data_IF_567395599019
#
_entry.id   IF_567395599019
#
_cell.length_a   1.000
_cell.length_b   1.000
_cell.length_c   1.000
_cell.angle_alpha   90.00
_cell.angle_beta   90.00
_cell.angle_gamma   90.00
#
_symmetry.space_group_name_H-M   'P 1'
#
loop_
_entity.id
_entity.type
_entity.pdbx_description
1 polymer ?
#
# COMPACT_ATOMS: atom_id res chain seq x y z
N UNK A 1 21.95 -10.24 19.21
CA UNK A 1 20.65 -10.65 20.03
C UNK A 1 19.41 -10.59 19.77
N UNK A 2 18.34 -11.13 19.22
CA UNK A 2 17.14 -10.05 19.10
C UNK A 2 16.50 -10.96 20.56
N UNK A 3 15.86 -9.82 20.77
CA UNK A 3 14.98 -10.98 22.16
C UNK A 3 13.94 -11.58 22.08
N UNK A 4 13.86 -12.77 22.22
CA UNK A 4 13.11 -13.73 22.19
C UNK A 4 11.79 -13.27 23.13
N UNK A 5 10.57 -13.30 22.62
CA UNK A 5 9.64 -13.14 23.54
C UNK A 5 8.73 -14.29 23.34
N UNK A 6 8.59 -14.67 24.68
CA UNK A 6 8.16 -16.46 24.72
C UNK A 6 6.65 -16.22 25.74
N UNK A 7 5.89 -16.72 25.63
CA UNK A 7 4.47 -16.65 25.91
C UNK A 7 4.64 -17.86 26.85
N UNK A 8 4.50 -17.86 28.24
CA UNK A 8 4.63 -18.72 29.34
C UNK A 8 3.32 -18.86 29.55
N UNK A 9 2.70 -20.27 30.03
CA UNK A 9 1.65 -20.82 30.36
C UNK A 9 1.79 -21.72 31.63
N UNK A 10 1.18 -21.31 32.85
CA UNK A 10 1.60 -22.22 33.79
C UNK A 10 0.17 -23.03 34.16
N UNK A 11 -0.51 -24.17 33.70
CA UNK A 11 -1.08 -24.64 34.19
C UNK A 11 -1.10 -25.93 35.50
N UNK A 12 -2.50 -26.47 35.64
CA UNK A 12 -2.76 -27.24 36.50
C UNK A 12 -3.92 -27.71 36.63
N UNK A 13 -3.87 -29.24 36.14
CA UNK A 13 -4.88 -30.53 35.78
C UNK A 13 -4.94 -30.93 37.48
N UNK A 14 -6.32 -31.19 37.61
CA UNK A 14 -6.67 -32.33 38.69
C UNK A 14 -6.46 -34.01 37.82
N UNK A 15 -6.53 -34.18 36.58
CA UNK A 15 -6.72 -35.47 36.14
C UNK A 15 -5.70 -35.44 35.05
N UNK A 16 -5.23 -36.45 34.19
CA UNK A 16 -4.98 -36.51 33.22
C UNK A 16 -6.30 -36.21 31.99
N UNK A 17 -5.74 -35.25 30.94
CA UNK A 17 -6.40 -34.96 29.49
C UNK A 17 -5.46 -34.22 28.55
N UNK A 18 -6.95 -34.08 27.38
CA UNK A 18 -6.10 -33.28 26.64
C UNK A 18 -6.89 -32.08 26.73
N UNK A 19 -5.78 -30.49 26.28
CA UNK A 19 -6.38 -29.58 26.77
C UNK A 19 -5.73 -28.82 25.27
N UNK A 20 -6.98 -27.63 24.36
CA UNK A 20 -6.43 -27.28 23.81
C UNK A 20 -5.94 -25.60 24.18
N UNK A 21 -5.41 -24.94 23.29
CA UNK A 21 -5.12 -23.64 24.05
C UNK A 21 -5.24 -22.76 23.04
N UNK A 22 -5.70 -21.83 22.80
CA UNK A 22 -6.47 -20.57 21.42
C UNK A 22 -5.20 -19.41 21.94
N UNK A 23 -4.63 -18.70 21.12
CA UNK A 23 -3.73 -17.82 21.48
C UNK A 23 -3.88 -16.54 20.70
N UNK A 24 -4.02 -15.45 20.72
CA UNK A 24 -4.21 -14.58 20.14
C UNK A 24 -3.33 -13.44 20.19
N UNK A 25 -2.32 -13.05 19.25
CA UNK A 25 -1.33 -11.74 19.03
C UNK A 25 -1.83 -10.97 18.49
N UNK A 26 -0.91 -9.15 18.77
CA UNK A 26 -0.86 -8.29 17.85
C UNK A 26 0.89 -8.25 17.35
N UNK A 27 1.26 -8.52 16.17
CA UNK A 27 2.54 -8.45 15.67
C UNK A 27 2.79 -7.11 14.89
N UNK A 28 3.76 -6.67 14.67
CA UNK A 28 3.96 -5.70 13.79
C UNK A 28 5.01 -6.20 12.90
N UNK A 29 5.30 -5.70 11.77
CA UNK A 29 6.18 -5.86 10.50
C UNK A 29 5.30 -6.64 9.79
N UNK A 30 4.09 -6.07 9.34
CA UNK A 30 3.33 -7.06 8.80
C UNK A 30 2.84 -5.90 7.78
N UNK A 31 2.14 -6.20 6.46
CA UNK A 31 1.24 -5.24 5.73
C UNK A 31 0.77 -5.39 4.17
N UNK A 32 0.32 -5.14 3.89
CA UNK A 32 -0.48 -5.03 2.62
C UNK A 32 -0.68 -4.37 1.72
N UNK A 33 -0.30 -4.26 0.47
CA UNK A 33 -0.77 -2.92 -0.45
C UNK A 33 -1.73 -3.45 -1.70
N UNK A 34 -2.59 -3.22 -1.62
CA UNK A 34 -3.33 -3.51 -2.99
C UNK A 34 -2.72 -3.36 -4.47
N UNK A 35 -2.58 -3.95 -5.61
CA UNK A 35 -2.72 -3.85 -6.80
C UNK A 35 -3.57 -4.38 -7.90
N UNK A 36 -3.67 -4.04 -8.95
CA UNK A 36 -4.54 -4.05 -9.95
C UNK A 36 -4.12 -4.37 -11.26
N UNK A 37 -4.55 -5.11 -11.82
CA UNK A 37 -4.50 -5.27 -13.72
C UNK A 37 -5.37 -5.32 -14.39
N UNK A 38 -5.61 -4.35 -15.55
CA UNK A 38 -7.03 -3.79 -16.08
C UNK A 38 -6.70 -4.48 -17.23
N UNK A 39 -7.11 -5.05 -18.17
CA UNK A 39 -7.64 -5.63 -19.20
C UNK A 39 -8.63 -5.50 -20.18
N UNK A 40 -7.88 -4.86 -21.17
CA UNK A 40 -9.12 -5.40 -22.35
C UNK A 40 -8.56 -5.43 -23.62
N UNK A 41 -9.94 -6.39 -23.90
CA UNK A 41 -9.44 -7.60 -25.08
C UNK A 41 -9.66 -6.46 -26.21
N UNK A 42 -10.86 -6.19 -26.38
CA UNK A 42 -10.76 -5.17 -27.00
C UNK A 42 -11.82 -3.78 -26.73
N UNK A 43 -12.10 -2.74 -27.78
CA UNK A 43 -13.41 -1.58 -27.74
C UNK A 43 -14.55 -2.34 -27.39
N UNK A 44 -15.00 -3.70 -27.54
CA UNK A 44 -16.85 -3.65 -27.26
C UNK A 44 -16.72 -4.64 -26.07
N UNK A 45 -15.79 -5.27 -25.55
CA UNK A 45 -15.85 -6.63 -24.35
C UNK A 45 -15.57 -5.56 -22.87
N UNK A 46 -16.03 -5.76 -21.84
CA UNK A 46 -16.09 -5.30 -20.63
C UNK A 46 -14.33 -5.44 -20.25
N UNK A 47 -14.02 -4.73 -19.26
CA UNK A 47 -12.96 -4.58 -18.78
C UNK A 47 -12.71 -5.65 -17.55
N UNK A 48 -11.86 -6.39 -17.19
CA UNK A 48 -11.12 -7.59 -16.73
C UNK A 48 -10.55 -6.89 -15.52
N UNK A 49 -11.13 -6.38 -14.50
CA UNK A 49 -9.82 -6.23 -13.42
C UNK A 49 -9.63 -7.24 -12.27
N UNK A 50 -8.37 -7.68 -12.15
CA UNK A 50 -7.87 -8.57 -11.41
C UNK A 50 -7.32 -7.92 -10.16
N UNK A 51 -7.65 -8.04 -9.20
CA UNK A 51 -7.19 -7.09 -7.76
C UNK A 51 -6.43 -8.29 -6.77
N UNK A 52 -5.18 -7.41 -6.60
CA UNK A 52 -4.34 -8.42 -5.98
C UNK A 52 -3.95 -7.96 -5.07
N UNK A 53 -3.20 -8.28 -3.59
CA UNK A 53 -2.29 -8.26 -2.92
C UNK A 53 -1.12 -8.25 -2.86
N UNK A 54 -0.20 -7.54 -2.79
CA UNK A 54 1.17 -7.52 -2.34
C UNK A 54 1.09 -7.70 -0.83
N UNK A 55 1.97 -9.05 -0.09
CA UNK A 55 1.81 -9.09 1.22
C UNK A 55 3.40 -9.10 1.58
N UNK A 56 3.84 -8.39 2.57
CA UNK A 56 5.00 -8.09 3.18
C UNK A 56 5.13 -8.61 4.36
N UNK A 57 5.71 -9.85 5.04
CA UNK A 57 6.12 -9.72 6.06
C UNK A 57 7.43 -10.16 6.71
N UNK A 58 8.11 -9.31 7.75
CA UNK A 58 9.11 -9.64 8.36
C UNK A 58 8.56 -10.10 9.88
N UNK A 59 7.56 -10.74 10.68
CA UNK A 59 7.54 -11.01 11.77
C UNK A 59 8.35 -11.78 12.86
N UNK A 60 9.67 -12.92 11.68
CA UNK A 60 10.37 -13.82 12.13
C UNK A 60 9.78 -15.09 12.27
N UNK A 61 8.62 -15.23 11.85
CA UNK A 61 7.92 -16.48 11.54
C UNK A 61 7.56 -16.75 10.13
N UNK A 62 7.35 -18.07 9.70
CA UNK A 62 7.10 -18.32 8.34
C UNK A 62 5.34 -18.65 8.66
N UNK A 63 4.69 -18.27 7.87
CA UNK A 63 3.26 -18.36 7.89
C UNK A 63 3.16 -19.32 6.66
N UNK A 64 2.36 -20.35 7.40
CA UNK A 64 2.81 -21.94 6.42
C UNK A 64 0.81 -22.44 6.68
N UNK A 65 0.42 -22.87 5.63
CA UNK A 65 -0.84 -23.30 5.44
C UNK A 65 -2.20 -21.89 6.31
N UNK A 66 -1.61 -20.86 5.95
CA UNK A 66 -2.21 -19.75 7.08
C UNK A 66 -3.89 -19.71 6.19
N UNK A 67 -4.54 -19.29 7.09
CA UNK A 67 -6.11 -18.83 6.68
C UNK A 67 -5.77 -17.18 6.87
N UNK A 68 -5.58 -16.40 5.40
CA UNK A 68 -5.23 -14.94 5.55
C UNK A 68 -6.51 -14.20 5.31
N UNK A 69 -6.43 -13.42 6.11
CA UNK A 69 -7.59 -12.02 5.90
C UNK A 69 -6.63 -10.44 6.04
N UNK A 70 -6.92 -10.38 4.62
CA UNK A 70 -6.78 -8.33 5.10
C UNK A 70 -8.00 -7.50 4.72
N UNK A 71 -7.45 -6.95 5.77
CA UNK A 71 -8.19 -6.13 6.46
C UNK A 71 -7.77 -4.07 6.11
N UNK A 72 -8.34 -3.10 5.64
CA UNK A 72 -8.20 -1.89 5.66
C UNK A 72 -8.12 -1.23 6.82
N UNK A 73 -8.93 -2.05 8.34
CA UNK A 73 -8.90 -1.79 9.54
C UNK A 73 -6.82 -1.30 9.84
N UNK A 74 -6.73 0.07 10.43
CA UNK A 74 -5.06 -0.02 10.80
C UNK A 74 -5.22 0.00 12.44
N UNK A 75 -5.06 -1.33 12.99
CA UNK A 75 -5.16 -1.26 14.42
C UNK A 75 -4.56 -0.67 15.34
N UNK A 76 -3.20 0.06 14.41
CA UNK A 76 -2.34 0.77 15.38
C UNK A 76 -2.38 2.13 15.30
N UNK A 77 -3.32 2.66 14.64
CA UNK A 77 -3.79 4.33 14.58
C UNK A 77 -4.94 4.30 15.61
N UNK A 78 -3.85 5.49 16.48
CA UNK A 78 -4.97 6.16 17.86
C UNK A 78 -5.87 6.76 16.92
N UNK A 79 -7.32 6.96 17.30
CA UNK A 79 -8.52 7.49 17.30
C UNK A 79 -8.55 8.25 18.42
N UNK A 80 -7.41 9.42 18.64
CA UNK A 80 -8.09 9.91 19.51
C UNK A 80 -8.58 11.49 19.03
N UNK A 81 -9.64 11.98 19.38
CA UNK A 81 -10.48 12.99 19.11
C UNK A 81 -9.58 14.32 18.96
N UNK A 82 -9.64 14.96 17.08
CA UNK A 82 -8.96 16.28 17.41
C UNK A 82 -9.64 17.05 18.06
N UNK A 83 -8.63 18.04 18.51
CA UNK A 83 -8.82 19.08 19.22
C UNK A 83 -8.71 20.55 19.09
N UNK A 84 -9.84 21.05 18.91
CA UNK A 84 -9.93 22.08 17.96
C UNK A 84 -8.99 23.97 18.67
N UNK A 85 -7.93 23.88 18.35
CA UNK A 85 -7.44 25.30 19.06
C UNK A 85 -7.65 26.27 18.67
N UNK A 86 -7.62 27.48 19.40
CA UNK A 86 -8.41 28.38 19.10
C UNK A 86 -6.88 29.21 18.06
N UNK A 87 -7.60 29.49 16.76
CA UNK A 87 -6.76 30.56 16.41
C UNK A 87 -6.56 32.10 16.23
N UNK A 88 -5.92 32.35 17.15
CA UNK A 88 -5.60 33.78 17.71
C UNK A 88 -5.13 34.52 16.21
N UNK A 89 -5.99 36.00 16.20
CA UNK A 89 -5.34 36.34 14.67
C UNK A 89 -5.17 37.74 15.38
N UNK A 90 -3.46 38.13 15.05
CA UNK A 90 -2.90 39.17 15.60
C UNK A 90 -2.19 40.27 14.39
N UNK A 91 -2.10 41.25 13.94
CA UNK A 91 -1.65 41.93 13.06
C UNK A 91 -0.36 41.74 12.94
N UNK A 92 -0.17 41.48 11.30
CA UNK A 92 1.08 41.55 11.16
C UNK A 92 2.33 42.57 11.48
N UNK A 93 3.48 42.85 12.41
CA UNK A 93 3.96 43.76 12.61
C UNK A 93 5.15 42.87 11.37
N UNK A 94 5.59 43.69 10.45
CA UNK A 94 7.05 43.52 9.64
C UNK A 94 7.96 43.93 10.73
N UNK A 95 8.61 42.55 10.48
CA UNK A 95 9.90 42.91 11.25
C UNK A 95 11.11 43.51 10.95
N UNK A 96 10.59 44.90 10.37
CA UNK A 96 11.41 45.65 9.91
C UNK A 96 12.63 46.06 11.12
N UNK A 97 12.52 46.24 12.16
CA UNK A 97 13.25 46.43 13.61
C UNK A 97 14.32 45.04 13.76
N UNK A 98 13.69 43.77 13.70
CA UNK A 98 14.61 42.96 13.96
C UNK A 98 16.40 42.84 13.18
N UNK A 99 15.73 43.23 12.02
CA UNK A 99 17.09 43.37 11.01
C UNK A 99 17.90 43.77 11.52
N UNK A 100 17.94 45.09 12.04
CA UNK A 100 18.97 46.05 12.49
C UNK A 100 19.99 45.54 13.98
N UNK A 101 19.57 44.81 14.74
CA UNK A 101 19.87 43.80 16.03
C UNK A 101 21.05 42.53 15.42
N UNK A 102 20.34 41.71 14.27
CA UNK A 102 21.08 40.83 14.13
C UNK A 102 22.55 41.27 13.22
N UNK A 103 22.30 42.50 12.71
CA UNK A 103 23.38 42.92 11.56
C UNK A 103 24.97 43.26 12.36
N UNK A 104 24.87 43.60 13.74
CA UNK A 104 25.37 43.75 14.86
C UNK A 104 26.14 42.39 15.11
N UNK A 105 25.76 41.01 15.29
CA UNK A 105 26.21 40.00 15.56
C UNK A 105 26.85 39.21 14.63
N UNK A 106 26.55 39.26 13.67
CA UNK A 106 27.13 38.47 12.85
C UNK A 106 28.45 38.57 11.76
N UNK A 107 28.82 40.01 11.59
CA UNK A 107 30.21 39.98 11.12
C UNK A 107 31.05 39.49 12.27
N UNK A 108 31.06 38.77 13.17
CA UNK A 108 32.07 38.20 14.08
C UNK A 108 32.37 36.44 14.13
N UNK A 109 30.99 35.86 13.25
CA UNK A 109 31.03 34.56 13.06
C UNK A 109 30.88 33.99 12.10
N UNK A 110 31.45 34.85 10.69
CA UNK A 110 31.43 34.31 9.04
C UNK A 110 32.72 34.10 8.66
N UNK A 111 33.78 34.45 9.98
CA UNK A 111 35.54 34.27 9.17
C UNK A 111 36.29 32.70 9.62
N UNK A 112 34.70 32.08 10.31
CA UNK A 112 35.59 30.53 10.56
C UNK A 112 34.99 29.49 9.94
N UNK A 113 33.94 29.69 9.17
CA UNK A 113 33.68 28.20 8.28
C UNK A 113 33.83 28.10 6.73
N UNK A 114 34.91 28.41 5.79
CA UNK A 114 35.33 28.16 4.61
C UNK A 114 35.92 27.09 4.63
N UNK A 115 34.86 25.83 4.20
CA UNK A 115 36.07 24.77 3.64
C UNK A 115 34.67 23.17 4.25
N UNK A 116 33.80 22.91 3.37
CA UNK A 116 34.26 21.45 2.26
C UNK A 116 32.91 21.45 1.40
N UNK A 117 33.32 20.93 0.41
CA UNK A 117 32.27 20.72 -0.36
C UNK A 117 31.74 19.58 -0.01
N UNK A 118 30.90 18.99 0.01
CA UNK A 118 29.90 17.39 -0.33
C UNK A 118 29.45 17.85 -1.38
N UNK A 119 29.87 16.97 -2.33
CA UNK A 119 29.56 16.23 -3.36
C UNK A 119 28.41 14.77 -3.14
N UNK A 120 27.20 14.91 -3.35
CA UNK A 120 26.53 13.42 -2.99
C UNK A 120 25.94 13.39 -4.21
N UNK A 121 26.66 11.98 -4.89
CA UNK A 121 26.46 11.51 -6.41
C UNK A 121 25.10 10.37 -6.08
N UNK A 122 24.30 11.11 -6.34
CA UNK A 122 22.86 10.13 -6.20
C UNK A 122 22.94 9.39 -7.69
N UNK A 123 23.71 7.70 -7.08
CA UNK A 123 23.38 6.78 -8.57
C UNK A 123 22.60 6.48 -8.29
N UNK A 124 21.58 6.85 -9.49
CA UNK A 124 20.45 6.19 -9.65
C UNK A 124 20.77 4.75 -10.58
N UNK A 125 20.12 3.76 -9.53
CA UNK A 125 20.32 2.05 -10.10
C UNK A 125 19.07 1.83 -10.72
N UNK A 126 18.30 1.66 -11.88
CA UNK A 126 17.52 1.29 -12.45
C UNK A 126 17.93 -0.18 -12.68
N UNK A 127 17.16 -1.01 -11.84
CA UNK A 127 17.11 -2.55 -12.16
C UNK A 127 15.50 -2.86 -12.34
N UNK A 128 15.54 -2.76 -14.32
CA UNK A 128 14.41 -3.50 -14.91
C UNK A 128 14.43 -5.49 -14.68
N UNK A 129 14.10 -5.58 -13.28
CA UNK A 129 13.19 -7.12 -13.06
C UNK A 129 12.48 -7.43 -14.05
N UNK A 130 12.19 -8.08 -15.31
CA UNK A 130 11.60 -8.83 -15.97
C UNK A 130 10.81 -9.74 -15.43
N UNK A 131 9.71 -9.79 -14.98
CA UNK A 131 8.76 -10.61 -14.77
C UNK A 131 8.22 -11.72 -15.66
N UNK A 132 8.83 -12.93 -16.14
CA UNK A 132 8.30 -13.66 -16.66
C UNK A 132 8.05 -14.56 -15.70
N UNK A 133 6.32 -14.25 -15.40
CA UNK A 133 5.83 -15.19 -14.54
C UNK A 133 3.91 -15.70 -15.66
N UNK A 134 3.94 -16.75 -15.50
CA UNK A 134 3.17 -16.86 -16.01
C UNK A 134 2.28 -17.86 -15.03
N UNK A 135 1.17 -16.89 -14.69
CA UNK A 135 0.42 -17.34 -13.17
C UNK A 135 -0.68 -17.73 -13.95
N UNK A 136 -1.03 -18.95 -13.65
CA UNK A 136 -2.28 -19.88 -13.67
C UNK A 136 -3.32 -18.84 -12.89
N UNK A 137 -4.67 -18.26 -13.43
CA UNK A 137 -5.47 -18.33 -12.80
C UNK A 137 -6.09 -19.31 -11.68
N UNK A 138 -5.40 -19.28 -10.75
CA UNK A 138 -6.16 -19.46 -9.21
C UNK A 138 -7.72 -19.13 -8.93
N UNK A 139 -8.91 -19.92 -9.08
CA UNK A 139 -10.56 -19.25 -8.62
C UNK A 139 -10.36 -19.24 -7.26
N UNK A 140 -9.92 -17.85 -6.94
CA UNK A 140 -9.79 -17.59 -5.51
C UNK A 140 -10.68 -17.17 -4.85
N UNK A 141 -12.04 -18.36 -4.27
CA UNK A 141 -13.27 -17.65 -3.07
C UNK A 141 -12.59 -16.52 -2.69
N UNK A 142 -12.99 -15.28 -2.67
CA UNK A 142 -12.72 -14.47 -1.64
C UNK A 142 -14.81 -13.78 -1.03
N UNK A 143 -14.14 -14.06 0.61
CA UNK A 143 -15.57 -13.14 0.79
C UNK A 143 -15.24 -11.59 1.54
N UNK A 144 -15.98 -10.77 0.77
CA UNK A 144 -15.81 -9.91 1.65
C UNK A 144 -16.87 -9.22 2.12
N UNK A 145 -16.30 -8.75 3.56
CA UNK A 145 -16.77 -8.31 4.88
C UNK A 145 -16.99 -6.57 4.92
N UNK A 146 -18.01 -6.29 4.80
CA UNK A 146 -18.19 -4.94 5.07
C UNK A 146 -18.54 -4.27 6.41
N UNK A 147 -17.28 -4.11 7.32
CA UNK A 147 -18.03 -3.35 8.46
C UNK A 147 -18.26 -1.99 7.81
N UNK A 148 -18.60 -1.49 9.10
CA UNK A 148 -18.56 0.44 9.32
C UNK A 148 -17.75 1.03 9.16
N UNK A 149 -16.76 0.31 9.58
CA UNK A 149 -15.14 1.31 9.41
C UNK A 149 -14.11 0.87 8.65
N UNK A 150 -14.36 -0.71 7.99
CA UNK A 150 -13.25 -1.24 7.23
C UNK A 150 -13.34 -1.85 6.25
N UNK A 151 -13.39 -2.47 5.04
CA UNK A 151 -13.60 -3.37 4.56
C UNK A 151 -12.58 -5.10 4.87
N UNK A 152 -12.73 -6.03 4.40
CA UNK A 152 -12.35 -7.44 4.94
C UNK A 152 -12.53 -7.98 3.80
N UNK A 153 -11.02 -8.76 3.69
CA UNK A 153 -10.86 -9.42 2.74
C UNK A 153 -10.64 -10.82 2.77
N UNK A 154 -11.46 -11.91 3.07
CA UNK A 154 -11.02 -13.00 3.54
C UNK A 154 -10.63 -14.20 2.55
N UNK A 155 -9.22 -14.73 2.46
CA UNK A 155 -9.03 -15.42 1.57
C UNK A 155 -9.17 -17.02 1.81
N UNK A 156 -9.79 -17.67 1.10
CA UNK A 156 -10.21 -18.91 1.55
C UNK A 156 -9.55 -19.81 1.27
N UNK A 157 -8.30 -20.31 0.56
CA UNK A 157 -7.18 -20.24 0.12
C UNK A 157 -6.18 -20.32 1.24
N UNK A 158 -5.46 -21.61 1.82
CA UNK A 158 -4.14 -21.25 2.33
C UNK A 158 -3.19 -20.83 1.97
N UNK A 159 -2.76 -19.89 2.40
CA UNK A 159 -1.50 -19.12 2.28
C UNK A 159 0.13 -19.35 2.40
N UNK A 160 0.80 -19.60 2.23
CA UNK A 160 2.35 -20.03 1.97
C UNK A 160 2.68 -18.27 2.08
N UNK A 161 3.25 -17.68 3.53
CA UNK A 161 3.95 -16.99 3.40
C UNK A 161 5.48 -16.61 3.83
N UNK A 162 6.64 -16.37 3.36
CA UNK A 162 7.77 -16.39 3.96
C UNK A 162 8.02 -15.43 4.67
N UNK A 163 8.96 -15.20 5.93
CA UNK A 163 9.17 -14.13 6.64
C UNK A 163 10.67 -13.37 5.83
N UNK A 164 10.93 -12.98 5.08
CA UNK A 164 11.59 -12.59 4.03
C UNK A 164 11.79 -11.43 3.49
N UNK A 165 10.80 -10.42 4.23
CA UNK A 165 10.49 -9.34 3.51
C UNK A 165 10.43 -8.53 2.40
N UNK A 166 10.01 -9.94 1.44
CA UNK A 166 9.75 -9.24 0.34
C UNK A 166 8.13 -9.74 -0.44
N UNK A 167 7.89 -8.83 -1.24
CA UNK A 167 6.13 -9.31 -1.49
C UNK A 167 5.91 -10.18 -2.24
N UNK A 168 4.77 -10.82 -1.21
CA UNK A 168 4.45 -11.83 -1.55
C UNK A 168 2.88 -11.79 -2.37
N UNK A 169 2.77 -12.03 -3.63
CA UNK A 169 1.21 -11.38 -4.49
C UNK A 169 0.05 -12.74 -4.29
N UNK A 170 -0.96 -11.99 -3.45
CA UNK A 170 -2.14 -12.87 -3.06
C UNK A 170 -3.31 -12.45 -4.05
N UNK A 171 -3.97 -13.39 -4.53
CA UNK A 171 -5.55 -13.25 -5.75
C UNK A 171 -6.47 -12.35 -4.57
N UNK A 172 -6.89 -11.68 -5.05
CA UNK A 172 -7.90 -11.33 -4.00
C UNK A 172 -9.36 -11.58 -4.74
N UNK A 173 -9.76 -10.61 -5.98
CA UNK A 173 -10.76 -10.90 -6.70
C UNK A 173 -10.43 -10.88 -7.92
N UNK A 174 -11.35 -11.17 -9.03
CA UNK A 174 -11.70 -10.80 -10.67
C UNK A 174 -12.75 -10.10 -10.39
N UNK A 175 -13.26 -9.13 -11.26
CA UNK A 175 -14.24 -8.38 -11.33
C UNK A 175 -14.39 -8.09 -13.04
N UNK A 176 -15.73 -8.22 -13.47
CA UNK A 176 -15.55 -7.63 -14.82
C UNK A 176 -17.12 -6.83 -14.80
N UNK A 177 -16.04 -5.28 -15.33
CA UNK A 177 -16.91 -3.84 -15.50
C UNK A 177 -17.16 -3.18 -16.59
N UNK A 178 -18.70 -2.87 -16.82
CA UNK A 178 -18.83 -2.55 -18.51
C UNK A 178 -18.32 -1.60 -18.60
N UNK A 179 -17.54 -1.02 -19.66
CA UNK A 179 -16.89 0.12 -19.57
C UNK A 179 -17.09 0.49 -21.76
N UNK A 180 -17.63 2.11 -21.40
CA UNK A 180 -18.01 2.92 -22.51
C UNK A 180 -16.35 3.25 -22.91
N UNK A 181 -15.94 2.93 -24.41
CA UNK A 181 -15.07 3.12 -25.11
C UNK A 181 -15.46 4.37 -26.29
N UNK A 182 -14.01 5.50 -26.48
CA UNK A 182 -14.02 5.89 -27.13
C UNK A 182 -12.67 6.34 -27.46
N UNK A 183 -12.73 6.96 -28.81
CA UNK A 183 -11.00 7.36 -28.73
C UNK A 183 -11.31 9.19 -28.50
N UNK A 184 -9.69 9.70 -28.10
CA UNK A 184 -9.60 11.05 -27.77
C UNK A 184 -8.73 10.97 -28.82
N UNK A 185 -8.35 12.64 -28.93
CA UNK A 185 -7.04 13.19 -29.89
C UNK A 185 -6.93 14.22 -29.78
N UNK A 186 -5.78 14.77 -29.78
CA UNK A 186 -5.33 16.16 -29.67
C UNK A 186 -4.62 16.68 -30.57
N UNK A 187 -4.59 16.61 -32.07
CA UNK A 187 -3.79 16.65 -33.11
C UNK A 187 -2.73 18.24 -32.96
N UNK A 188 -2.69 18.96 -32.23
CA UNK A 188 -2.39 20.01 -32.22
C UNK A 188 -1.38 19.83 -31.21
N UNK A 189 -1.39 18.46 -30.57
CA UNK A 189 -0.52 18.65 -28.96
C UNK A 189 0.27 17.31 -29.65
N UNK A 190 -0.26 16.20 -29.70
CA UNK A 190 -0.24 14.74 -30.23
C UNK A 190 -0.74 14.22 -31.71
N UNK A 191 -0.41 13.90 -32.95
CA UNK A 191 -0.85 13.32 -33.60
C UNK A 191 -1.64 11.38 -33.37
N UNK A 192 -1.17 11.24 -32.39
CA UNK A 192 -1.87 10.13 -31.63
C UNK A 192 -3.47 10.03 -31.09
N UNK A 193 -3.66 8.97 -31.58
CA UNK A 193 -4.97 8.50 -30.66
C UNK A 193 -5.31 7.39 -29.43
N UNK A 194 -5.99 8.40 -28.58
CA UNK A 194 -6.13 7.94 -27.51
C UNK A 194 -7.22 6.99 -27.15
N UNK A 195 -7.23 5.51 -27.07
CA UNK A 195 -8.75 4.85 -26.35
C UNK A 195 -9.05 5.13 -25.33
N UNK A 196 -10.03 5.60 -24.58
CA UNK A 196 -10.46 5.58 -23.77
C UNK A 196 -11.58 4.97 -22.92
N UNK A 197 -11.85 4.40 -22.34
CA UNK A 197 -12.60 3.71 -21.30
C UNK A 197 -12.96 3.74 -20.07
N UNK A 198 -14.51 4.48 -20.38
CA UNK A 198 -14.84 4.88 -19.26
C UNK A 198 -15.83 4.08 -18.20
N UNK A 199 -15.45 3.62 -17.07
CA UNK A 199 -16.39 2.84 -15.87
C UNK A 199 -17.34 3.85 -15.59
N UNK A 200 -19.04 3.10 -14.95
CA UNK A 200 -19.82 3.60 -14.37
C UNK A 200 -19.71 2.76 -12.92
N UNK A 201 -20.58 3.04 -12.05
CA UNK A 201 -20.63 2.69 -10.80
C UNK A 201 -19.65 1.54 -10.49
N UNK A 202 -18.23 2.22 -10.56
CA UNK A 202 -16.80 1.53 -9.82
C UNK A 202 -16.98 1.30 -7.85
N UNK A 203 -17.96 2.25 -7.77
CA UNK A 203 -18.21 2.24 -6.42
C UNK A 203 -18.59 1.15 -5.62
N UNK A 204 -19.63 0.30 -6.40
CA UNK A 204 -19.82 -1.15 -6.06
C UNK A 204 -19.04 -2.11 -5.71
N UNK A 205 -17.69 -1.90 -5.95
CA UNK A 205 -16.88 -2.58 -5.86
C UNK A 205 -15.34 -2.42 -5.06
N UNK A 206 -15.79 -1.36 -3.66
CA UNK A 206 -14.96 -1.24 -2.76
C UNK A 206 -13.25 -1.29 -3.13
N UNK A 207 -13.11 -0.66 -4.19
CA UNK A 207 -11.52 -0.57 -4.69
C UNK A 207 -10.99 0.15 -4.56
N UNK A 208 -9.47 -0.01 -3.75
CA UNK A 208 -9.39 0.64 -2.84
C UNK A 208 -8.23 1.32 -3.28
N UNK A 209 -7.24 2.88 -2.87
CA UNK A 209 -6.32 3.53 -3.62
C UNK A 209 -4.80 2.20 -3.91
N UNK A 210 -4.27 2.20 -5.12
CA UNK A 210 -3.44 1.10 -5.52
C UNK A 210 -2.92 1.14 -6.97
N UNK A 211 -2.01 0.76 -7.29
CA UNK A 211 -1.21 0.64 -8.65
C UNK A 211 -2.10 0.05 -9.42
N UNK A 212 -2.29 0.11 -10.68
CA UNK A 212 -3.03 -0.46 -11.95
C UNK A 212 -2.09 -0.24 -12.95
N UNK A 213 -1.83 -1.73 -13.14
CA UNK A 213 -1.41 -2.02 -14.55
C UNK A 213 -2.48 -2.00 -15.78
N UNK A 214 -2.28 -1.40 -16.73
CA UNK A 214 -2.81 -1.50 -18.15
C UNK A 214 -2.40 -2.39 -19.29
N UNK A 215 -3.14 -3.40 -19.74
CA UNK A 215 -3.62 -4.38 -20.90
C UNK A 215 -3.91 -4.35 -21.87
N UNK A 216 -4.06 -4.29 -22.91
CA UNK A 216 -4.72 -3.95 -23.90
C UNK A 216 -4.64 -5.35 -25.29
N UNK A 217 -5.30 -6.15 -25.38
CA UNK A 217 -5.31 -7.08 -26.62
C UNK A 217 -3.71 -7.81 -26.18
N UNK A 218 -3.83 -8.22 -24.39
CA UNK A 218 -2.88 -9.18 -23.91
C UNK A 218 -1.52 -8.22 -23.91
N UNK A 219 -1.48 -6.89 -24.51
CA UNK A 219 0.03 -5.96 -24.18
C UNK A 219 -0.15 -5.32 -23.45
N UNK A 220 1.33 -5.29 -22.66
CA UNK A 220 1.49 -4.01 -21.58
C UNK A 220 1.12 -2.84 -22.25
N UNK A 221 0.34 -1.70 -22.11
CA UNK A 221 0.64 -0.25 -22.20
C UNK A 221 0.74 0.59 -21.44
N UNK A 222 1.25 0.30 -19.88
CA UNK A 222 1.25 1.62 -19.11
C UNK A 222 0.76 1.01 -17.64
N UNK A 223 1.33 2.12 -16.58
CA UNK A 223 0.19 2.44 -14.98
C UNK A 223 -0.40 3.54 -15.14
#
# INVERSE_FOLDING_TARGET
>A
HQPIKEIVLKVQAKSAGSVTFKTSYIITNAYWIPIYDIRAKNSNSPLQLDCRAKVVQNTGYDWKDVKLTLSTANPSSKHDRPILYPIYVDFFQPDYYKNQLKKSYTSQMMQNMAMAPATVDIARASEETGFEDGLKSDDNHVTILEGDMAVEYAIETLQDIESDNKEHIVGIQEIEMPAIYSYHTVPKLDMTAYLLARVTDWAKYNLLAGEANIFYDDNYVGK
#
